data_IF_179447248404
#
_entry.id   IF_179447248404
#
_cell.length_a   1.000
_cell.length_b   1.000
_cell.length_c   1.000
_cell.angle_alpha   90.00
_cell.angle_beta   90.00
_cell.angle_gamma   90.00
#
_symmetry.space_group_name_H-M   'P 1'
#
loop_
_entity.id
_entity.type
_entity.pdbx_description
1 polymer ?
#
# COMPACT_ATOMS: atom_id res chain seq x y z
N UNK A 1 -31.61 40.25 -2.11
CA UNK A 1 -30.86 39.37 -2.31
C UNK A 1 -30.36 39.05 -4.09
N UNK A 2 -30.90 38.95 -4.96
CA UNK A 2 -30.92 38.64 -6.14
C UNK A 2 -30.40 39.63 -7.56
N UNK A 3 -31.25 41.62 -6.18
CA UNK A 3 -30.35 42.46 -7.24
C UNK A 3 -29.30 42.98 -7.09
N UNK A 4 -28.07 42.75 -5.76
CA UNK A 4 -27.34 42.96 -5.87
C UNK A 4 -26.30 42.40 -6.43
N UNK A 5 -26.65 40.98 -6.48
CA UNK A 5 -25.64 40.28 -7.69
C UNK A 5 -25.65 40.80 -9.29
N UNK A 6 -27.10 41.11 -9.81
CA UNK A 6 -27.25 41.86 -10.88
C UNK A 6 -26.29 42.81 -11.12
N UNK A 7 -26.25 43.79 -10.23
CA UNK A 7 -25.57 44.91 -9.97
C UNK A 7 -23.64 44.77 -9.82
N UNK A 8 -23.29 43.83 -9.57
CA UNK A 8 -21.87 43.53 -9.63
C UNK A 8 -21.51 42.73 -10.50
N UNK A 9 -22.83 42.02 -11.23
CA UNK A 9 -22.15 41.54 -12.82
C UNK A 9 -22.07 42.20 -14.12
N UNK A 10 -22.96 43.19 -14.00
CA UNK A 10 -22.91 44.17 -14.85
C UNK A 10 -21.17 44.88 -15.19
N UNK A 11 -20.12 45.20 -14.26
CA UNK A 11 -18.95 45.35 -14.13
C UNK A 11 -18.00 44.73 -14.96
N UNK A 12 -17.16 44.79 -15.57
CA UNK A 12 -16.08 44.40 -16.73
C UNK A 12 -15.25 43.79 -15.47
N UNK A 13 -14.93 44.03 -14.47
CA UNK A 13 -14.25 43.84 -13.27
C UNK A 13 -14.66 42.15 -13.08
N UNK A 14 -16.43 42.19 -12.85
CA UNK A 14 -16.47 40.95 -12.54
C UNK A 14 -16.21 39.85 -13.62
N UNK A 15 -16.42 40.33 -14.73
CA UNK A 15 -16.35 39.07 -15.61
C UNK A 15 -14.81 38.99 -15.74
N UNK A 16 -14.05 39.68 -16.13
CA UNK A 16 -12.02 39.22 -15.91
C UNK A 16 -12.23 38.31 -14.40
N UNK A 17 -12.77 37.78 -13.60
CA UNK A 17 -12.15 37.99 -12.36
C UNK A 17 -12.58 36.60 -12.40
N UNK A 18 -14.05 36.79 -13.14
CA UNK A 18 -14.84 34.67 -13.23
C UNK A 18 -13.84 34.20 -14.21
N UNK A 19 -13.52 35.37 -15.25
CA UNK A 19 -12.74 34.13 -16.25
C UNK A 19 -11.56 33.30 -16.10
N UNK A 20 -10.73 34.46 -14.88
CA UNK A 20 -9.36 34.30 -14.72
C UNK A 20 -9.47 33.17 -13.44
N UNK A 21 -10.44 33.22 -12.56
CA UNK A 21 -10.87 32.05 -11.84
C UNK A 21 -10.58 31.08 -12.03
N UNK A 22 -11.60 31.11 -12.78
CA UNK A 22 -12.02 29.28 -13.85
C UNK A 22 -10.73 29.17 -14.09
N UNK A 23 -9.83 30.07 -15.32
CA UNK A 23 -8.81 29.50 -15.64
C UNK A 23 -7.82 28.84 -14.56
N UNK A 24 -7.37 29.76 -13.72
CA UNK A 24 -6.91 29.35 -12.35
C UNK A 24 -7.07 27.77 -11.85
N UNK A 25 -8.36 27.96 -11.29
CA UNK A 25 -8.46 27.03 -11.13
C UNK A 25 -8.65 25.43 -11.78
N UNK A 26 -8.93 24.95 -13.07
CA UNK A 26 -8.77 24.34 -13.73
C UNK A 26 -7.39 24.22 -14.01
N UNK A 27 -6.60 25.37 -14.24
CA UNK A 27 -5.12 24.82 -13.97
C UNK A 27 -4.35 24.10 -13.12
N UNK A 28 -4.85 24.54 -11.69
CA UNK A 28 -4.51 24.13 -10.30
C UNK A 28 -4.75 22.69 -9.84
N UNK A 29 -5.80 22.31 -11.15
CA UNK A 29 -6.75 21.53 -10.75
C UNK A 29 -5.90 19.96 -11.39
N UNK A 30 -5.82 20.35 -12.94
CA UNK A 30 -4.84 19.85 -13.55
C UNK A 30 -3.65 19.05 -12.74
N UNK A 31 -2.69 19.92 -12.41
CA UNK A 31 -1.48 20.38 -11.38
C UNK A 31 -1.35 19.29 -10.41
N UNK A 32 -1.89 19.78 -9.52
CA UNK A 32 -2.45 18.97 -8.54
C UNK A 32 -2.89 17.49 -8.85
N UNK A 33 -3.52 16.80 -9.80
CA UNK A 33 -4.02 16.10 -10.35
C UNK A 33 -2.47 14.64 -10.49
N UNK A 34 -1.70 15.88 -11.42
CA UNK A 34 -0.64 15.08 -12.33
C UNK A 34 0.26 14.98 -10.88
N UNK A 35 0.58 16.20 -9.77
CA UNK A 35 1.02 15.66 -8.47
C UNK A 35 1.32 14.72 -7.92
N UNK A 36 -0.49 14.79 -7.72
CA UNK A 36 -0.89 13.44 -6.53
C UNK A 36 -0.21 12.18 -6.99
N UNK A 37 -0.50 12.16 -8.39
CA UNK A 37 -0.22 10.95 -9.68
C UNK A 37 1.10 10.34 -9.16
N UNK A 38 1.99 11.62 -9.24
CA UNK A 38 3.23 11.35 -9.02
C UNK A 38 4.33 11.08 -7.89
N UNK A 39 3.80 11.93 -7.03
CA UNK A 39 3.81 11.32 -5.74
C UNK A 39 3.24 10.18 -5.12
N UNK A 40 2.59 9.44 -5.45
CA UNK A 40 1.91 8.29 -5.12
C UNK A 40 2.39 7.27 -6.11
N UNK A 41 2.88 7.37 -7.48
CA UNK A 41 3.98 6.26 -7.65
C UNK A 41 5.24 5.89 -7.14
N UNK A 42 5.67 7.31 -6.26
CA UNK A 42 7.12 7.64 -5.86
C UNK A 42 6.80 6.46 -4.78
N UNK A 43 6.11 7.30 -3.84
CA UNK A 43 5.63 6.30 -2.44
C UNK A 43 5.44 4.89 -2.80
N UNK A 44 4.83 4.60 -3.32
CA UNK A 44 4.55 2.72 -3.73
C UNK A 44 5.66 2.29 -4.25
N UNK A 45 6.82 2.49 -4.71
CA UNK A 45 8.29 2.11 -5.48
C UNK A 45 9.14 2.24 -3.96
N UNK A 46 9.09 2.95 -3.13
CA UNK A 46 9.84 2.98 -1.62
C UNK A 46 9.25 1.99 -1.08
N UNK A 47 7.87 1.86 -0.89
CA UNK A 47 7.27 0.66 0.06
C UNK A 47 7.30 -0.55 -0.74
N UNK A 48 7.42 -0.81 -1.84
CA UNK A 48 7.96 -2.39 -2.02
C UNK A 48 9.39 -2.49 -2.30
N UNK A 49 9.75 -1.43 -2.30
CA UNK A 49 11.44 -1.43 -1.52
C UNK A 49 11.74 -2.11 -0.44
N UNK A 50 11.07 -1.10 0.45
CA UNK A 50 11.46 -1.62 1.77
C UNK A 50 10.68 -2.30 2.51
N UNK A 51 9.42 -3.14 1.77
CA UNK A 51 8.90 -4.66 2.10
C UNK A 51 9.65 -5.84 1.91
N UNK A 52 10.45 -5.99 0.60
CA UNK A 52 11.48 -6.32 0.07
C UNK A 52 13.06 -6.79 0.91
N UNK A 53 13.17 -5.45 1.64
CA UNK A 53 14.55 -5.63 2.38
C UNK A 53 13.84 -6.51 3.70
N UNK A 54 12.69 -5.82 4.38
CA UNK A 54 12.03 -6.67 5.22
C UNK A 54 11.78 -7.50 5.35
N UNK A 55 11.45 -8.54 3.84
CA UNK A 55 11.51 -9.72 3.76
C UNK A 55 12.61 -10.62 3.64
N UNK A 56 13.20 -9.91 3.48
CA UNK A 56 14.65 -10.49 3.05
C UNK A 56 15.46 -10.44 4.82
N UNK A 57 15.48 -9.40 5.36
CA UNK A 57 15.56 -9.58 6.84
C UNK A 57 15.07 -10.49 7.54
N UNK A 58 13.70 -10.60 7.42
CA UNK A 58 13.02 -12.10 8.21
C UNK A 58 13.50 -13.49 7.73
N UNK A 59 13.48 -13.08 6.47
CA UNK A 59 13.96 -15.12 5.40
C UNK A 59 15.50 -14.98 6.24
N UNK A 60 16.41 -13.89 6.45
CA UNK A 60 17.74 -14.42 7.14
C UNK A 60 17.45 -14.85 8.80
N UNK A 61 16.94 -13.91 9.24
CA UNK A 61 16.38 -13.78 10.55
C UNK A 61 15.81 -15.50 11.38
N UNK A 62 14.78 -15.49 10.21
CA UNK A 62 14.27 -17.10 11.20
C UNK A 62 15.13 -18.40 9.91
N UNK A 63 15.95 -18.10 8.76
CA UNK A 63 16.74 -18.76 8.43
C UNK A 63 17.44 -20.15 9.20
N UNK A 64 18.14 -19.56 10.50
CA UNK A 64 18.84 -20.50 11.49
C UNK A 64 17.84 -21.68 12.34
N UNK A 65 16.59 -20.84 12.63
CA UNK A 65 15.55 -21.75 13.31
C UNK A 65 14.48 -22.78 11.93
N UNK A 66 14.55 -22.24 10.82
CA UNK A 66 14.12 -23.09 9.60
C UNK A 66 15.01 -24.40 9.84
N UNK A 67 16.31 -23.84 9.53
CA UNK A 67 16.85 -25.03 9.58
C UNK A 67 17.13 -26.10 10.78
N UNK A 68 17.02 -25.99 11.80
CA UNK A 68 17.04 -26.46 13.04
C UNK A 68 15.10 -27.15 13.39
N UNK A 69 14.54 -26.56 12.03
CA UNK A 69 13.59 -27.33 12.07
C UNK A 69 12.28 -26.91 13.51
N UNK A 70 12.92 -25.90 13.90
CA UNK A 70 12.46 -24.87 15.51
C UNK A 70 10.87 -24.09 15.03
N UNK A 71 9.77 -24.93 15.39
CA UNK A 71 8.67 -24.56 14.58
C UNK A 71 7.91 -23.51 15.81
N UNK A 72 8.82 -23.30 17.14
CA UNK A 72 8.21 -22.39 18.64
C UNK A 72 9.14 -21.09 17.95
N UNK A 73 10.47 -21.43 18.07
CA UNK A 73 11.40 -20.26 17.61
C UNK A 73 10.84 -19.47 16.55
N UNK A 74 10.51 -19.97 15.52
CA UNK A 74 10.30 -19.42 14.06
C UNK A 74 8.79 -18.49 14.30
N UNK A 75 7.75 -18.84 15.10
CA UNK A 75 6.53 -18.89 15.40
C UNK A 75 6.83 -17.61 15.75
N UNK A 76 7.60 -17.43 17.39
CA UNK A 76 8.03 -16.22 18.25
C UNK A 76 8.46 -14.96 17.66
N UNK A 77 9.59 -15.60 16.51
CA UNK A 77 10.40 -14.31 15.36
C UNK A 77 9.20 -13.76 14.67
N UNK A 78 8.08 -14.70 14.45
CA UNK A 78 7.08 -13.89 13.32
C UNK A 78 6.30 -12.88 14.19
N UNK A 79 5.99 -13.66 15.21
CA UNK A 79 4.66 -12.85 16.43
C UNK A 79 5.46 -11.34 17.20
N UNK A 80 6.34 -11.54 17.43
CA UNK A 80 7.62 -10.06 17.70
C UNK A 80 7.33 -9.33 16.80
N UNK A 81 7.62 -9.74 15.84
CA UNK A 81 7.96 -8.59 13.95
C UNK A 81 6.52 -7.88 13.95
N UNK A 82 5.75 -8.78 13.79
CA UNK A 82 4.25 -8.88 13.51
C UNK A 82 3.42 -7.51 14.48
N UNK A 83 4.25 -6.99 15.57
CA UNK A 83 4.18 -6.50 16.85
C UNK A 83 3.79 -4.75 16.11
N UNK A 84 4.90 -4.77 15.36
CA UNK A 84 5.24 -3.43 14.74
C UNK A 84 4.40 -2.83 14.43
N UNK A 85 4.10 -1.78 14.64
CA UNK A 85 2.71 -0.72 13.95
C UNK A 85 2.70 -1.20 12.33
N UNK A 86 3.70 -0.68 11.72
CA UNK A 86 3.91 -0.62 10.38
C UNK A 86 3.87 -1.91 9.50
N UNK A 87 3.37 -3.48 10.07
CA UNK A 87 3.38 -4.62 9.65
C UNK A 87 1.93 -5.16 9.97
N UNK A 88 0.90 -4.89 8.54
CA UNK A 88 -0.35 -5.51 8.34
C UNK A 88 -0.28 -7.42 8.87
N UNK A 89 0.72 -7.97 8.10
CA UNK A 89 0.76 -9.61 7.82
C UNK A 89 1.93 -9.54 7.89
N UNK A 90 2.18 -11.02 8.22
CA UNK A 90 3.46 -11.75 7.54
C UNK A 90 2.82 -13.45 7.87
N UNK A 91 3.28 -14.04 6.69
CA UNK A 91 2.54 -15.29 6.01
C UNK A 91 4.01 -16.14 5.55
N UNK A 92 4.15 -17.41 6.23
CA UNK A 92 4.97 -18.04 5.45
C UNK A 92 4.26 -19.65 4.99
N UNK A 93 4.33 -19.78 3.49
CA UNK A 93 3.47 -20.63 2.87
C UNK A 93 5.05 -21.77 2.62
N UNK A 94 4.25 -23.05 2.55
CA UNK A 94 4.83 -24.36 2.50
C UNK A 94 4.76 -24.45 0.19
N UNK A 95 5.00 -25.81 0.32
CA UNK A 95 5.32 -25.66 -1.30
C UNK A 95 4.05 -25.77 -2.08
N UNK A 96 2.97 -26.41 -0.85
CA UNK A 96 1.41 -26.38 -1.28
C UNK A 96 0.54 -25.19 -1.04
N UNK A 97 1.36 -23.82 -0.95
CA UNK A 97 0.42 -22.86 -0.55
C UNK A 97 -0.43 -22.74 0.56
N UNK A 98 0.20 -23.43 1.63
CA UNK A 98 -0.52 -23.42 3.06
C UNK A 98 0.26 -22.52 4.00
N UNK A 99 -0.95 -21.63 4.78
CA UNK A 99 0.08 -21.25 5.70
C UNK A 99 0.42 -21.66 7.12
N UNK A 100 2.20 -22.09 6.73
CA UNK A 100 2.30 -22.66 7.97
C UNK A 100 2.93 -21.79 9.08
N UNK A 101 3.28 -20.21 9.29
CA UNK A 101 3.45 -19.54 10.00
C UNK A 101 2.30 -18.39 9.63
N UNK A 102 1.92 -17.63 10.69
CA UNK A 102 1.51 -16.08 10.44
C UNK A 102 1.11 -15.52 11.60
N UNK A 103 1.60 -14.13 11.70
CA UNK A 103 1.43 -12.89 13.01
C UNK A 103 -0.05 -12.57 13.32
N UNK A 104 -1.19 -13.72 12.16
CA UNK A 104 -2.71 -13.72 12.37
C UNK A 104 -2.59 -15.31 13.06
N UNK A 105 -2.91 -15.94 14.12
CA UNK A 105 -2.93 -17.26 14.36
C UNK A 105 -4.17 -17.47 14.04
N UNK A 106 -5.15 -17.19 13.66
CA UNK A 106 -6.78 -17.81 12.52
C UNK A 106 -6.21 -18.08 11.57
N UNK A 107 -5.31 -17.59 10.79
CA UNK A 107 -4.58 -17.90 9.48
C UNK A 107 -3.93 -19.26 9.42
N UNK A 108 -3.26 -20.07 10.18
CA UNK A 108 -2.33 -20.70 10.34
C UNK A 108 -3.08 -22.13 9.95
N UNK A 109 -2.66 -22.59 8.73
CA UNK A 109 -3.00 -24.10 7.61
C UNK A 109 -4.22 -23.96 6.96
N UNK A 110 -4.53 -22.50 7.12
CA UNK A 110 -5.50 -22.23 6.22
C UNK A 110 -4.56 -22.09 4.31
N UNK A 111 -5.26 -23.21 3.47
CA UNK A 111 -4.82 -22.81 2.55
C UNK A 111 -5.87 -22.19 1.42
N UNK A 112 -4.81 -20.89 1.41
CA UNK A 112 -5.18 -19.86 0.04
C UNK A 112 -4.97 -20.21 -1.08
N UNK A 113 -6.14 -20.00 -1.98
CA UNK A 113 -5.83 -20.09 -3.49
C UNK A 113 -4.67 -20.05 -4.07
N UNK A 114 -3.98 -21.52 -4.55
CA UNK A 114 -2.77 -21.09 -4.77
C UNK A 114 -2.58 -20.49 -6.59
N UNK A 115 -4.20 -19.76 -6.51
CA UNK A 115 -3.96 -18.82 -8.09
C UNK A 115 -4.17 -17.40 -7.32
N UNK A 116 -4.22 -17.29 -5.91
CA UNK A 116 -4.15 -15.92 -5.46
C UNK A 116 -2.12 -15.53 -5.23
N UNK A 117 -2.42 -14.64 -6.10
CA UNK A 117 -0.88 -13.40 -5.70
C UNK A 117 0.41 -13.87 -5.55
N UNK A 118 0.70 -14.97 -4.60
CA UNK A 118 2.32 -14.85 -3.99
C UNK A 118 2.39 -16.47 -4.31
N UNK A 119 1.46 -17.90 -4.40
CA UNK A 119 2.09 -19.02 -5.23
C UNK A 119 1.86 -18.96 -6.96
N UNK A 120 1.22 -18.22 -7.44
CA UNK A 120 1.66 -18.11 -8.95
C UNK A 120 3.04 -17.25 -9.21
N UNK A 121 3.66 -17.21 -8.72
CA UNK A 121 5.19 -16.74 -8.88
C UNK A 121 5.92 -18.54 -9.03
N UNK A 122 5.59 -18.97 -8.35
CA UNK A 122 6.31 -19.95 -8.43
C UNK A 122 5.63 -21.60 -9.53
N UNK A 123 4.28 -21.77 -9.52
CA UNK A 123 3.65 -22.44 -9.92
C UNK A 123 2.73 -21.96 -11.52
N UNK A 124 2.83 -20.91 -12.05
CA UNK A 124 2.82 -20.73 -13.38
C UNK A 124 2.98 -21.90 -14.61
N UNK A 125 2.82 -23.09 -13.97
CA UNK A 125 3.06 -24.56 -14.79
C UNK A 125 1.61 -25.32 -15.21
#
# INVERSE_FOLDING_TARGET
MMTLFNKIRNRLVSKIVLTVGLVFLVSFSIWTYINVRYQKEKEMQNIVGTTDRLTTTIRLGTHYAMMLNSRDDINQIIMNIGRLPEIENIRIFNKEGEIKFSNRPSEVDLVTNIKAEACDICHRS
#
